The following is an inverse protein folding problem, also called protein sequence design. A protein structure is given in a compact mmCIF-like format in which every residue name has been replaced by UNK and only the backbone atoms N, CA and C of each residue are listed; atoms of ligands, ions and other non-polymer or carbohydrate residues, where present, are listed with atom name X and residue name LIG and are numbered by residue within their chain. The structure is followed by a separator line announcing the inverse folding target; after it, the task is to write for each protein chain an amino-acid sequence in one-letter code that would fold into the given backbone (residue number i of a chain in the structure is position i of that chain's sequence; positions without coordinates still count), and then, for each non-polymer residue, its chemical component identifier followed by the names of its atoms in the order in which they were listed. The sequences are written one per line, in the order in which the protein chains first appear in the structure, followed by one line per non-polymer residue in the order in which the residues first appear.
data_IF_280012630004
#
_entry.id   IF_280012630004
#
_cell.length_a   1.000
_cell.length_b   1.000
_cell.length_c   1.000
_cell.angle_alpha   90.00
_cell.angle_beta   90.00
_cell.angle_gamma   90.00
#
_symmetry.space_group_name_H-M   'P 1'
#
loop_
_entity.id
_entity.type
_entity.pdbx_description
1 polymer ?
#
# COMPACT_ATOMS: atom_id res chain seq x y z
N UNK A 1 -27.02 19.14 -19.09
CA UNK A 1 -26.98 17.86 -19.48
C UNK A 1 -25.32 17.66 -18.73
N UNK A 2 -25.57 17.25 -17.03
CA UNK A 2 -24.12 17.28 -16.72
C UNK A 2 -23.33 15.59 -16.81
N UNK A 3 -22.65 15.49 -17.64
CA UNK A 3 -21.69 14.68 -18.09
C UNK A 3 -20.96 13.86 -17.12
N UNK A 4 -21.46 13.52 -15.69
CA UNK A 4 -20.74 13.05 -14.42
C UNK A 4 -19.86 11.75 -15.32
N UNK A 5 -18.39 11.96 -15.75
CA UNK A 5 -17.59 11.24 -15.84
C UNK A 5 -16.87 10.18 -14.50
N UNK A 6 -17.56 8.67 -14.13
CA UNK A 6 -17.25 7.96 -13.10
C UNK A 6 -16.24 7.32 -13.79
N UNK A 7 -14.41 8.50 -13.47
CA UNK A 7 -13.31 7.65 -13.76
C UNK A 7 -12.98 6.22 -12.60
N UNK A 8 -13.70 5.29 -13.40
CA UNK A 8 -13.06 3.94 -13.09
C UNK A 8 -12.07 3.35 -13.37
N UNK A 9 -11.04 3.62 -12.13
CA UNK A 9 -9.25 3.54 -12.12
C UNK A 9 -9.39 1.22 -12.83
N UNK A 10 -9.04 1.19 -13.78
CA UNK A 10 -9.07 -0.42 -14.30
C UNK A 10 -8.22 -0.75 -13.11
N UNK A 11 -8.94 -1.86 -12.28
CA UNK A 11 -7.97 -2.60 -11.42
C UNK A 11 -7.58 -4.26 -11.96
N UNK A 12 -6.43 -4.02 -12.24
CA UNK A 12 -5.92 -5.81 -12.91
C UNK A 12 -5.24 -6.87 -11.83
N UNK A 13 -6.10 -7.91 -11.73
CA UNK A 13 -5.43 -8.73 -10.62
C UNK A 13 -5.13 -9.88 -11.02
N UNK A 14 -3.72 -10.81 -11.26
CA UNK A 14 -3.28 -11.51 -11.57
C UNK A 14 -3.12 -12.37 -9.91
N UNK A 15 -3.76 -13.80 -9.97
CA UNK A 15 -4.10 -14.32 -9.32
C UNK A 15 -2.96 -15.78 -9.82
N UNK A 16 -2.31 -16.57 -8.66
CA UNK A 16 -2.27 -17.98 -8.83
C UNK A 16 -3.13 -18.82 -9.08
N UNK A 17 -3.77 -19.79 -9.85
CA UNK A 17 -4.81 -20.92 -9.48
C UNK A 17 -4.52 -21.39 -8.51
N UNK A 18 -3.01 -22.16 -8.18
CA UNK A 18 -3.37 -22.48 -6.90
C UNK A 18 -3.49 -22.33 -5.73
N UNK A 19 -3.67 -20.49 -5.79
CA UNK A 19 -3.74 -20.35 -4.30
C UNK A 19 -4.75 -18.96 -4.36
N UNK A 20 -5.75 -19.32 -5.23
CA UNK A 20 -6.83 -18.75 -5.11
C UNK A 20 -7.91 -18.64 -4.37
N UNK A 21 -7.90 -19.73 -4.09
CA UNK A 21 -8.72 -19.75 -2.71
C UNK A 21 -8.07 -19.48 -1.05
N UNK A 22 -6.16 -19.07 -1.04
CA UNK A 22 -5.83 -19.21 0.11
C UNK A 22 -6.24 -17.81 0.46
N UNK A 23 -6.69 -17.59 2.17
CA UNK A 23 -7.08 -16.55 2.76
C UNK A 23 -5.88 -15.92 3.56
N UNK A 24 -5.41 -14.88 4.32
CA UNK A 24 -4.48 -14.29 4.84
C UNK A 24 -4.98 -13.27 5.86
N UNK A 25 -4.61 -13.82 7.20
CA UNK A 25 -5.21 -13.05 8.31
C UNK A 25 -4.15 -11.88 8.77
N UNK A 26 -3.07 -11.98 7.84
CA UNK A 26 -1.58 -11.00 8.43
C UNK A 26 -1.00 -10.27 7.20
N UNK A 27 -0.67 -9.47 7.34
CA UNK A 27 -0.06 -8.28 6.06
C UNK A 27 1.10 -7.34 6.37
N UNK A 28 1.93 -7.42 5.71
CA UNK A 28 2.87 -6.17 5.70
C UNK A 28 2.89 -5.54 4.86
N UNK A 29 2.62 -3.91 4.89
CA UNK A 29 2.25 -3.00 3.72
C UNK A 29 3.71 -2.32 3.85
N UNK A 30 3.96 -2.32 2.28
CA UNK A 30 5.32 -1.88 1.54
C UNK A 30 4.65 -0.26 0.80
N UNK A 31 4.70 0.70 0.63
CA UNK A 31 4.92 1.58 -0.30
C UNK A 31 6.12 1.83 -0.89
N UNK A 32 6.75 1.73 -1.63
CA UNK A 32 7.69 2.25 -2.83
C UNK A 32 7.66 3.36 -3.71
N UNK A 33 7.76 4.60 -2.80
CA UNK A 33 8.13 6.02 -3.01
C UNK A 33 9.35 6.28 -2.46
N UNK A 34 9.83 7.17 -3.26
CA UNK A 34 11.04 8.01 -2.41
C UNK A 34 10.76 9.13 -1.62
N UNK A 35 9.62 9.55 -1.02
CA UNK A 35 9.47 10.28 -0.18
C UNK A 35 8.85 9.47 1.00
N UNK A 36 9.65 9.79 1.72
CA UNK A 36 9.56 8.83 3.75
C UNK A 36 8.42 9.18 3.55
N UNK A 37 7.65 10.53 3.94
CA UNK A 37 6.23 10.85 4.67
C UNK A 37 4.71 10.53 3.79
N UNK A 38 5.05 10.19 2.51
CA UNK A 38 4.08 9.56 1.41
C UNK A 38 4.30 8.14 1.99
N UNK A 39 5.01 7.27 2.12
CA UNK A 39 5.35 5.92 2.66
C UNK A 39 4.59 5.86 4.03
N UNK A 40 5.27 6.59 4.46
CA UNK A 40 4.72 6.47 5.80
C UNK A 40 2.73 6.89 5.72
N UNK A 41 2.58 8.00 5.37
CA UNK A 41 0.97 7.83 5.20
C UNK A 41 0.24 7.02 4.39
N UNK A 42 0.77 6.03 3.70
CA UNK A 42 0.20 5.05 3.07
C UNK A 42 -0.16 4.50 3.12
N UNK A 43 1.45 3.63 3.88
CA UNK A 43 1.23 2.45 4.55
C UNK A 43 0.51 2.22 5.88
N UNK A 44 -0.20 2.95 6.43
CA UNK A 44 -0.43 3.87 7.86
C UNK A 44 -2.34 3.49 7.31
N UNK A 45 -2.56 4.48 6.19
CA UNK A 45 -3.74 4.48 5.33
C UNK A 45 -4.36 2.82 5.29
N UNK A 46 -3.27 2.13 4.50
CA UNK A 46 -3.78 0.27 4.08
C UNK A 46 -3.73 -0.17 5.62
N UNK A 47 -3.14 -0.03 6.02
CA UNK A 47 -3.05 -1.21 7.61
C UNK A 47 -4.25 -0.40 8.38
N UNK A 48 -5.14 0.80 8.49
CA UNK A 48 -5.25 0.82 9.41
C UNK A 48 -7.10 0.42 8.49
N UNK A 49 -6.84 0.57 6.85
CA UNK A 49 -8.06 -0.54 6.28
C UNK A 49 -8.29 -1.68 6.63
N UNK A 50 -7.06 -2.44 7.36
CA UNK A 50 -6.88 -3.90 7.22
C UNK A 50 -7.74 -4.42 8.26
N UNK A 51 -6.70 -3.61 9.36
CA UNK A 51 -7.28 -3.69 11.18
C UNK A 51 -8.67 -3.53 11.09
N UNK A 52 -9.08 -2.77 10.30
CA UNK A 52 -10.76 -2.21 10.32
C UNK A 52 -11.64 -3.41 9.96
N UNK A 53 -11.01 -4.21 8.69
CA UNK A 53 -11.42 -5.70 8.34
C UNK A 53 -11.08 -6.87 9.07
N UNK A 54 -10.29 -6.70 10.29
CA UNK A 54 -10.33 -7.78 10.85
C UNK A 54 -9.04 -8.68 10.96
N UNK A 55 -7.83 -7.44 10.17
CA UNK A 55 -6.71 -8.69 9.95
C UNK A 55 -5.53 -8.39 10.78
N UNK A 56 -4.39 -8.56 10.86
CA UNK A 56 -3.50 -8.67 11.46
C UNK A 56 -2.60 -7.27 9.94
N UNK A 57 -1.83 -6.18 10.54
CA UNK A 57 -1.36 -5.43 9.84
C UNK A 57 0.28 -4.77 10.24
N UNK A 58 1.26 -5.25 9.74
CA UNK A 58 2.79 -4.27 10.00
C UNK A 58 3.14 -3.36 8.79
N UNK A 59 3.24 -2.20 9.11
CA UNK A 59 3.77 -1.28 8.19
C UNK A 59 5.60 -1.56 8.07
N UNK A 60 5.95 -1.42 6.70
CA UNK A 60 7.39 -1.75 6.45
C UNK A 60 8.43 -0.77 7.03
N UNK A 61 7.83 0.80 7.67
CA UNK A 61 9.25 1.75 8.22
C UNK A 61 8.61 1.14 9.32
N UNK A 62 7.80 0.48 9.93
CA UNK A 62 7.62 -0.46 11.27
C UNK A 62 8.89 -1.35 11.25
N UNK A 63 8.56 -2.52 10.34
CA UNK A 63 9.51 -3.16 10.41
C UNK A 63 11.02 -3.10 9.39
N UNK A 64 11.24 -1.61 8.93
CA UNK A 64 12.52 -1.43 8.36
C UNK A 64 12.44 -0.04 8.66
N UNK A 65 12.89 0.29 9.84
CA UNK A 65 13.23 1.76 10.12
C UNK A 65 13.78 2.78 9.23
N UNK A 66 13.42 3.80 8.21
CA UNK A 66 14.38 4.84 7.89
C UNK A 66 15.78 5.38 8.91
N UNK A 67 16.03 4.75 10.01
CA UNK A 67 16.73 5.13 10.90
C UNK A 67 18.06 4.37 10.41
N UNK A 68 17.76 3.28 9.45
CA UNK A 68 19.14 2.38 9.08
C UNK A 68 18.82 2.89 7.15
N UNK A 69 19.79 2.55 6.78
CA UNK A 69 19.92 1.96 5.32
C UNK A 69 19.33 1.25 4.76
N UNK A 70 18.35 0.99 3.71
CA UNK A 70 17.46 0.30 3.60
C UNK A 70 17.53 0.12 1.96
N UNK A 71 17.74 -1.32 1.55
CA UNK A 71 18.07 -1.38 0.21
C UNK A 71 17.01 -2.63 -0.03
N UNK A 72 17.03 -3.27 -0.99
CA UNK A 72 16.09 -4.69 -1.37
C UNK A 72 16.50 -6.52 -0.64
N UNK A 73 17.35 -6.14 0.07
CA UNK A 73 17.75 -7.17 0.52
C UNK A 73 17.14 -6.78 2.17
N UNK A 74 17.25 -5.44 3.02
CA UNK A 74 17.10 -5.41 4.38
C UNK A 74 15.09 -5.30 3.99
N UNK A 75 14.75 -4.93 3.04
CA UNK A 75 12.91 -5.20 2.65
C UNK A 75 13.04 -6.34 2.92
N UNK A 76 13.22 -7.08 1.65
CA UNK A 76 13.06 -8.53 2.07
C UNK A 76 13.07 -9.12 3.42
N UNK A 77 14.49 -9.04 3.69
CA UNK A 77 14.66 -9.47 5.33
C UNK A 77 13.55 -8.77 6.38
N UNK A 78 13.18 -7.77 6.60
CA UNK A 78 12.07 -7.22 7.04
C UNK A 78 10.68 -7.99 7.11
N UNK A 79 10.13 -8.07 5.75
CA UNK A 79 8.74 -9.02 5.15
C UNK A 79 9.29 -10.06 6.03
N UNK A 80 10.34 -11.04 5.59
CA UNK A 80 10.21 -12.66 5.94
C UNK A 80 10.19 -12.76 7.48
N UNK A 81 10.54 -11.32 8.35
CA UNK A 81 10.68 -11.31 9.85
C UNK A 81 9.58 -10.45 10.35
N UNK A 82 8.48 -9.99 9.79
CA UNK A 82 7.41 -9.34 10.35
C UNK A 82 6.40 -10.34 11.31
N UNK A 83 6.32 -11.30 10.69
CA UNK A 83 5.04 -12.73 11.30
C UNK A 83 4.07 -12.38 9.95
N UNK A 84 4.13 -11.46 8.95
CA UNK A 84 3.52 -11.45 8.04
C UNK A 84 2.87 -12.69 7.48
N UNK A 85 1.79 -13.15 6.50
CA UNK A 85 1.68 -14.08 5.56
C UNK A 85 1.43 -13.78 4.18
N UNK A 86 1.50 -12.13 4.09
CA UNK A 86 1.62 -11.42 3.01
C UNK A 86 2.15 -10.39 2.48
N UNK A 87 2.66 -9.71 1.70
CA UNK A 87 3.10 -8.29 1.27
C UNK A 87 2.35 -8.05 0.65
N UNK A 88 1.85 -6.91 0.93
CA UNK A 88 0.77 -5.62 0.34
C UNK A 88 2.33 -4.32 -0.16
N UNK A 89 2.38 -4.50 -1.89
CA UNK A 89 3.11 -3.77 -2.48
C UNK A 89 2.22 -2.43 -2.84
N UNK A 90 2.52 -0.90 -2.57
CA UNK A 90 1.77 0.08 -3.16
C UNK A 90 2.84 0.96 -4.21
N UNK A 91 3.01 0.80 -5.22
CA UNK A 91 3.56 1.59 -6.44
C UNK A 91 2.72 2.72 -7.03
N UNK A 92 3.09 3.40 -7.30
CA UNK A 92 2.42 4.48 -9.06
C UNK A 92 2.98 3.66 -9.80
N UNK A 93 1.92 3.04 -10.52
CA UNK A 93 2.56 2.70 -12.41
C UNK A 93 2.37 4.24 -12.70
N UNK A 94 3.86 4.64 -13.33
CA UNK A 94 4.47 6.02 -13.71
C UNK A 94 3.56 7.22 -13.16
N UNK A 95 3.82 8.14 -12.30
CA UNK A 95 3.45 9.30 -12.35
C UNK A 95 3.80 10.58 -13.57
N UNK A 96 2.09 10.32 -14.45
CA UNK A 96 2.20 11.39 -15.36
C UNK A 96 1.56 12.32 -14.19
N UNK A 97 1.88 13.57 -14.80
CA UNK A 97 2.81 14.76 -13.97
C UNK A 97 0.98 15.40 -12.77
N UNK A 98 0.31 14.77 -13.58
CA UNK A 98 -1.27 15.03 -12.41
C UNK A 98 -1.55 14.47 -11.00
N UNK A 99 -0.99 12.73 -11.49
CA UNK A 99 -0.53 12.48 -9.91
C UNK A 99 0.33 13.21 -8.50
N UNK A 100 1.70 13.71 -9.28
CA UNK A 100 1.82 14.35 -8.35
C UNK A 100 1.23 15.85 -8.10
N UNK A 101 0.60 16.25 -8.82
CA UNK A 101 -0.23 17.25 -8.65
C UNK A 101 -1.61 17.40 -7.41
N UNK A 102 -2.06 16.31 -7.32
CA UNK A 102 -3.53 15.88 -6.49
C UNK A 102 -2.54 15.23 -5.33
N UNK A 103 -1.29 14.77 -5.09
CA UNK A 103 -0.50 14.96 -3.45
C UNK A 103 -0.21 15.81 -3.08
N UNK A 104 0.31 16.92 -3.79
CA UNK A 104 0.78 18.72 -3.53
C UNK A 104 -1.10 18.92 -3.05
N UNK A 105 -1.54 18.92 -3.43
CA UNK A 105 -3.00 19.39 -2.60
C UNK A 105 -4.01 19.14 -1.74
N UNK A 106 -3.38 18.03 -0.87
CA UNK A 106 -3.70 17.43 0.50
C UNK A 106 -5.28 16.73 0.02
N UNK A 107 -5.54 15.73 -0.72
CA UNK A 107 -6.70 15.40 -0.54
C UNK A 107 -6.71 14.82 0.91
N UNK A 108 -8.42 15.15 1.23
CA UNK A 108 -8.96 14.63 2.03
C UNK A 108 -9.18 12.93 2.47
N UNK A 109 -8.49 12.33 3.60
CA UNK A 109 -9.36 10.93 3.76
C UNK A 109 -10.71 10.81 3.55
N UNK A 110 -11.32 10.37 2.46
CA UNK A 110 -12.76 10.32 2.24
C UNK A 110 -12.87 8.87 2.86
N UNK A 111 -13.91 8.58 3.82
CA UNK A 111 -14.59 7.12 3.62
C UNK A 111 -16.08 7.51 2.54
N UNK A 112 -16.16 6.23 1.78
CA UNK A 112 -17.37 6.29 0.86
C UNK A 112 -17.91 4.44 1.66
N UNK A 113 -19.47 5.07 1.95
CA UNK A 113 -20.29 3.52 2.71
C UNK A 113 -20.74 3.05 1.62
#
# INVERSE_FOLDING_TARGET
MLLSACASSRIEAVVDPAHADTRYDGFIVYAAFDDVGLRMRYERALCARLIAAGHACTTMIAAAPPTREQDAASRHAASRNSGAQATLLIEFAEVTGDARRLLAGGAPATRSV
#
